data_IF_618712086779
#
_entry.id   IF_618712086779
#
_cell.length_a   1.000
_cell.length_b   1.000
_cell.length_c   1.000
_cell.angle_alpha   90.00
_cell.angle_beta   90.00
_cell.angle_gamma   90.00
#
_symmetry.space_group_name_H-M   'P 1'
#
loop_
_entity.id
_entity.type
_entity.pdbx_description
1 polymer ?
#
# COMPACT_ATOMS: atom_id res chain seq x y z
N UNK A 1 -28.96 4.95 0.62
CA UNK A 1 -27.82 5.63 0.81
C UNK A 1 -26.76 6.59 1.30
N UNK A 2 -26.77 5.40 2.44
CA UNK A 2 -25.94 5.40 3.99
C UNK A 2 -24.69 5.09 3.87
N UNK A 3 -24.40 4.17 2.92
CA UNK A 3 -23.18 3.66 2.26
C UNK A 3 -21.67 5.00 1.25
N UNK A 4 -22.70 5.99 0.85
CA UNK A 4 -21.45 7.23 0.08
C UNK A 4 -21.65 8.21 1.57
N UNK A 5 -22.42 8.20 2.46
CA UNK A 5 -22.40 9.14 3.71
C UNK A 5 -21.06 8.64 4.31
N UNK A 6 -21.47 7.40 4.70
CA UNK A 6 -20.38 6.87 5.58
C UNK A 6 -18.98 6.78 4.63
N UNK A 7 -18.77 6.54 3.46
CA UNK A 7 -17.54 6.43 2.76
C UNK A 7 -17.14 7.83 2.65
N UNK A 8 -17.91 8.57 1.95
CA UNK A 8 -17.19 10.20 2.58
C UNK A 8 -16.97 10.92 3.69
N UNK A 9 -17.44 10.42 4.46
CA UNK A 9 -16.82 10.78 5.78
C UNK A 9 -15.70 10.44 5.98
N UNK A 10 -15.69 8.65 5.76
CA UNK A 10 -13.69 8.20 6.49
C UNK A 10 -13.07 8.47 5.59
N UNK A 11 -13.53 8.55 4.39
CA UNK A 11 -12.23 9.26 3.27
C UNK A 11 -11.72 10.40 3.90
N UNK A 12 -12.53 11.73 3.52
CA UNK A 12 -12.47 12.77 4.51
C UNK A 12 -11.59 12.76 5.93
N UNK A 13 -12.23 12.47 6.64
CA UNK A 13 -11.37 11.97 8.44
C UNK A 13 -9.95 11.07 8.05
N UNK A 14 -9.88 10.32 6.94
CA UNK A 14 -8.19 9.38 6.43
C UNK A 14 -7.21 10.11 5.99
N UNK A 15 -8.00 11.40 4.97
CA UNK A 15 -7.25 12.81 4.34
C UNK A 15 -6.65 13.65 5.20
N UNK A 16 -7.62 13.81 6.42
CA UNK A 16 -6.69 14.84 7.73
C UNK A 16 -6.13 14.12 8.70
N UNK A 17 -5.55 12.81 8.48
CA UNK A 17 -4.51 11.59 9.67
C UNK A 17 -3.71 12.35 9.26
N UNK A 18 -2.83 12.76 10.16
CA UNK A 18 -1.37 13.12 9.54
C UNK A 18 -0.66 11.86 9.25
N UNK A 19 -1.31 10.66 9.72
CA UNK A 19 -0.43 9.15 9.64
C UNK A 19 -0.72 9.11 7.94
N UNK A 20 -1.50 9.17 7.60
CA UNK A 20 -1.72 9.09 6.14
C UNK A 20 -0.68 10.31 5.47
N UNK A 21 -0.51 11.11 5.41
CA UNK A 21 0.40 11.76 5.15
C UNK A 21 1.47 11.64 5.50
N UNK A 22 2.12 10.74 6.56
CA UNK A 22 3.50 10.24 6.81
C UNK A 22 3.71 8.73 5.63
N UNK A 23 2.49 8.34 5.60
CA UNK A 23 2.47 7.14 4.56
C UNK A 23 2.92 7.52 3.10
N UNK A 24 2.28 8.65 2.91
CA UNK A 24 1.95 9.38 1.65
C UNK A 24 3.42 9.80 1.01
N UNK A 25 4.32 10.00 2.18
CA UNK A 25 5.55 11.12 2.20
C UNK A 25 6.70 9.79 2.01
N UNK A 26 6.14 8.66 2.43
CA UNK A 26 7.59 7.69 2.76
C UNK A 26 7.36 6.73 1.04
N UNK A 27 6.05 6.49 1.06
CA UNK A 27 5.90 5.99 -0.36
C UNK A 27 6.46 6.62 -1.53
N UNK A 28 6.33 8.06 -1.50
CA UNK A 28 6.72 8.90 -2.09
C UNK A 28 8.54 9.50 -2.57
N UNK A 29 9.05 9.56 -1.32
CA UNK A 29 10.37 9.90 -1.45
C UNK A 29 11.13 8.29 -1.18
N UNK A 30 10.64 7.14 -0.84
CA UNK A 30 11.40 6.05 0.00
C UNK A 30 11.83 5.36 -1.77
N UNK A 31 11.30 5.66 -3.13
CA UNK A 31 12.02 5.26 -4.14
C UNK A 31 13.71 6.25 -4.71
N UNK A 32 13.18 7.55 -3.75
CA UNK A 32 14.04 8.47 -4.16
C UNK A 32 15.34 8.43 -3.61
N UNK A 33 14.99 8.05 -2.07
CA UNK A 33 16.16 7.94 -1.53
C UNK A 33 16.81 6.20 -1.56
N UNK A 34 15.51 5.44 -2.30
CA UNK A 34 16.58 4.20 -2.81
C UNK A 34 17.68 4.49 -3.89
N UNK A 35 17.09 5.26 -5.27
CA UNK A 35 17.99 5.19 -6.55
C UNK A 35 19.14 6.37 -5.57
N UNK A 36 19.57 7.18 -4.55
CA UNK A 36 20.39 7.51 -4.04
C UNK A 36 21.30 6.73 -2.88
N UNK A 37 21.00 6.50 -2.76
CA UNK A 37 22.08 4.80 -1.89
C UNK A 37 22.42 3.88 -2.84
N UNK A 38 21.27 3.54 -4.13
CA UNK A 38 22.02 2.23 -4.72
C UNK A 38 23.43 2.67 -5.42
N UNK A 39 24.26 1.89 -4.81
CA UNK A 39 26.13 2.04 -5.62
C UNK A 39 25.90 1.53 -7.19
N UNK A 40 26.21 2.59 -8.19
CA UNK A 40 26.05 2.43 -9.33
C UNK A 40 26.87 1.29 -9.85
N UNK A 41 27.59 0.36 -9.32
CA UNK A 41 28.46 -0.74 -10.08
C UNK A 41 27.78 -1.65 -11.20
N UNK A 42 26.56 -1.37 -10.94
CA UNK A 42 26.43 -2.23 -12.13
C UNK A 42 25.61 -1.17 -13.55
N UNK A 43 25.76 -1.59 -14.61
CA UNK A 43 25.34 -0.89 -15.90
C UNK A 43 23.87 -1.27 -15.90
N UNK A 44 23.22 -1.06 -14.93
CA UNK A 44 21.78 -1.32 -15.19
C UNK A 44 20.77 -0.34 -15.27
N UNK A 45 20.27 -0.56 -16.74
CA UNK A 45 19.10 0.16 -16.69
C UNK A 45 18.27 1.21 -15.50
N UNK A 46 18.00 1.53 -14.53
CA UNK A 46 17.00 1.84 -13.89
C UNK A 46 15.76 2.08 -14.33
N UNK A 47 15.64 2.78 -15.24
CA UNK A 47 14.34 2.73 -15.79
C UNK A 47 14.23 1.57 -17.02
N UNK A 48 14.27 0.34 -16.64
CA UNK A 48 13.91 -1.03 -17.32
C UNK A 48 12.52 -0.81 -16.61
N UNK A 49 11.81 -1.62 -17.35
CA UNK A 49 10.29 -2.24 -16.10
C UNK A 49 10.66 -2.89 -15.41
N UNK A 50 11.22 -3.65 -15.43
CA UNK A 50 11.75 -5.05 -14.87
C UNK A 50 12.95 -4.43 -13.78
N UNK A 51 13.31 -3.03 -13.49
CA UNK A 51 14.13 -2.85 -12.45
C UNK A 51 12.96 -1.71 -11.32
N UNK A 52 11.65 -1.05 -11.94
CA UNK A 52 10.51 -0.50 -11.85
C UNK A 52 9.89 -1.54 -10.88
N UNK A 53 9.68 -2.76 -11.08
CA UNK A 53 8.77 -3.64 -11.07
C UNK A 53 9.68 -4.06 -9.58
N UNK A 54 10.91 -4.46 -9.61
CA UNK A 54 11.83 -4.86 -7.92
C UNK A 54 11.12 -3.64 -7.12
N UNK A 55 11.38 -2.54 -7.72
CA UNK A 55 11.47 -1.15 -6.76
C UNK A 55 9.98 -1.30 -6.27
N UNK A 56 8.83 -1.84 -6.90
CA UNK A 56 7.30 -1.86 -6.63
C UNK A 56 7.10 -2.80 -5.43
N UNK A 57 8.12 -4.07 -6.02
CA UNK A 57 7.89 -5.00 -5.20
C UNK A 57 8.27 -4.68 -3.63
N UNK A 58 9.56 -4.12 -3.56
CA UNK A 58 10.22 -3.97 -2.12
C UNK A 58 9.02 -3.02 -1.43
N UNK A 59 8.92 -1.93 -2.17
CA UNK A 59 7.93 -0.41 -1.72
C UNK A 59 6.96 -1.20 -1.04
N UNK A 60 5.91 -2.25 -2.11
CA UNK A 60 5.10 -2.78 -1.79
C UNK A 60 4.92 -3.71 -0.43
N UNK A 61 5.58 -4.33 -0.15
CA UNK A 61 6.19 -5.07 1.89
C UNK A 61 5.99 -3.87 2.23
N UNK A 62 6.46 -2.58 2.37
CA UNK A 62 6.23 -1.49 3.20
C UNK A 62 4.94 -0.87 3.01
N UNK A 63 4.60 -0.97 2.06
CA UNK A 63 3.23 -0.43 1.92
C UNK A 63 2.49 -0.98 2.83
N UNK A 64 2.32 -2.83 2.44
CA UNK A 64 1.44 -3.01 3.36
C UNK A 64 1.61 -3.12 5.32
N UNK A 65 2.73 -2.11 5.80
CA UNK A 65 2.50 -1.62 7.24
C UNK A 65 1.77 -0.90 6.90
N UNK A 66 1.98 0.38 6.37
CA UNK A 66 0.71 1.57 6.15
C UNK A 66 -0.40 0.89 6.00
N UNK A 67 -0.87 0.29 5.01
CA UNK A 67 -2.12 -0.90 5.12
C UNK A 67 -2.48 -0.66 6.49
N UNK A 68 -2.07 -2.01 7.26
CA UNK A 68 -2.12 -2.35 8.26
C UNK A 68 -2.12 -1.09 9.45
N UNK A 69 -1.53 0.27 9.53
CA UNK A 69 -1.57 0.93 9.97
C UNK A 69 -3.14 1.96 10.06
N UNK A 70 -3.40 2.21 8.49
CA UNK A 70 -4.62 2.61 8.14
C UNK A 70 -5.56 2.34 8.46
N UNK A 71 -6.15 0.70 8.55
CA UNK A 71 -6.82 0.06 8.87
C UNK A 71 -7.16 -0.25 10.19
N UNK A 72 -6.18 -0.20 11.34
CA UNK A 72 -6.12 -0.46 12.05
C UNK A 72 -6.47 0.87 12.96
N UNK A 73 -6.44 1.80 12.44
CA UNK A 73 -7.11 3.01 13.59
C UNK A 73 -8.41 3.11 13.40
N UNK A 74 -9.07 2.11 12.33
CA UNK A 74 -10.39 2.06 11.76
C UNK A 74 -10.90 0.96 13.13
N UNK A 75 -10.22 -0.20 13.32
CA UNK A 75 -10.30 -1.51 13.52
C UNK A 75 -10.52 -1.18 15.08
N UNK A 76 -9.48 0.31 15.76
CA UNK A 76 -9.45 0.37 17.77
C UNK A 76 -10.64 1.35 17.73
N UNK A 77 -10.83 2.63 16.89
CA UNK A 77 -11.45 3.44 17.34
C UNK A 77 -13.20 3.05 17.82
N UNK A 78 -13.42 2.11 17.16
CA UNK A 78 -15.16 1.02 17.27
C UNK A 78 -14.70 0.66 18.36
N UNK A 79 -13.95 0.20 19.06
CA UNK A 79 -13.51 -0.84 20.18
C UNK A 79 -13.59 0.67 21.34
N UNK A 80 -13.15 1.49 20.99
CA UNK A 80 -12.47 2.07 22.31
C UNK A 80 -13.81 3.50 22.03
N UNK A 81 -14.58 3.93 21.61
CA UNK A 81 -15.49 5.01 21.41
C UNK A 81 -16.98 4.08 21.79
N UNK A 82 -16.83 2.59 22.36
CA UNK A 82 -18.10 2.22 22.68
C UNK A 82 -19.62 2.72 21.77
N UNK A 83 -19.37 3.04 20.37
CA UNK A 83 -20.05 3.49 19.42
C UNK A 83 -21.13 1.72 18.87
N UNK A 84 -20.84 1.01 19.36
CA UNK A 84 -21.71 -0.08 19.30
C UNK A 84 -23.09 -0.26 19.36
N UNK A 85 -23.59 0.38 20.96
CA UNK A 85 -25.20 0.73 21.11
C UNK A 85 -25.78 1.50 20.42
N UNK A 86 -24.92 2.19 19.57
CA UNK A 86 -25.55 3.30 18.49
C UNK A 86 -26.06 2.77 16.84
N UNK A 87 -25.16 1.51 16.79
CA UNK A 87 -25.41 1.10 15.64
C UNK A 87 -26.72 -0.11 15.79
N UNK A 88 -26.55 -0.36 16.86
CA UNK A 88 -28.00 -1.56 17.10
C UNK A 88 -29.36 -0.75 17.05
N UNK A 89 -29.03 0.69 17.15
CA UNK A 89 -30.53 1.18 17.17
C UNK A 89 -31.20 2.24 16.24
N UNK A 90 -29.93 2.61 14.83
CA UNK A 90 -29.86 3.13 13.76
C UNK A 90 -30.18 1.97 12.96
N UNK A 91 -30.94 2.37 11.37
CA UNK A 91 -31.54 1.39 10.28
C UNK A 91 -30.44 1.64 9.71
N UNK A 92 -28.90 0.82 9.77
CA UNK A 92 -27.96 0.74 9.13
C UNK A 92 -27.53 -0.37 9.00
N UNK A 93 -27.63 -0.92 7.64
CA UNK A 93 -27.27 -2.72 7.57
C UNK A 93 -25.50 -2.88 7.26
N UNK A 94 -25.39 -4.09 8.29
CA UNK A 94 -23.63 -4.13 8.15
C UNK A 94 -22.66 -4.03 7.14
N UNK A 95 -23.85 -4.53 5.88
CA UNK A 95 -22.65 -4.45 4.65
C UNK A 95 -22.31 -2.59 4.09
N UNK A 96 -24.03 -1.67 4.42
CA UNK A 96 -23.48 -0.69 4.05
C UNK A 96 -22.35 -0.04 4.96
N UNK A 97 -22.18 -0.62 6.26
CA UNK A 97 -21.09 0.17 7.13
C UNK A 97 -19.65 -0.58 6.92
N UNK A 98 -19.85 -1.93 6.49
CA UNK A 98 -18.08 -2.59 6.62
C UNK A 98 -17.76 -1.99 4.93
N UNK A 99 -18.55 -2.11 3.80
CA UNK A 99 -18.01 -1.86 2.95
C UNK A 99 -17.98 -0.26 2.51
N UNK A 100 -18.41 0.40 3.16
CA UNK A 100 -18.27 1.65 3.17
C UNK A 100 -16.98 2.00 3.61
N UNK A 101 -16.77 1.18 4.77
CA UNK A 101 -15.15 2.04 5.44
C UNK A 101 -14.29 0.82 4.66
N UNK A 102 -14.29 -0.13 4.35
CA UNK A 102 -12.89 -1.14 3.64
C UNK A 102 -13.17 -0.30 2.24
N UNK A 103 -13.89 0.21 1.44
CA UNK A 103 -13.99 0.98 -0.19
C UNK A 103 -13.19 2.36 0.63
N UNK A 104 -13.58 3.23 1.32
CA UNK A 104 -13.08 4.22 1.86
C UNK A 104 -11.17 4.11 2.33
N UNK A 105 -10.92 3.08 2.71
CA UNK A 105 -9.91 2.93 3.29
C UNK A 105 -8.93 2.35 2.32
N UNK A 106 -9.51 1.21 1.49
CA UNK A 106 -8.80 0.97 -0.25
C UNK A 106 -8.60 2.07 -1.13
N UNK A 107 -9.42 2.62 -1.10
CA UNK A 107 -9.25 4.04 -1.98
C UNK A 107 -7.96 4.92 -1.67
N UNK A 108 -8.04 5.00 -0.13
CA UNK A 108 -6.89 6.11 0.20
C UNK A 108 -5.66 5.39 0.38
N UNK A 109 -5.46 4.06 0.57
CA UNK A 109 -4.69 3.01 0.21
C UNK A 109 -3.89 3.06 -1.32
N UNK A 110 -4.81 3.21 -2.09
CA UNK A 110 -4.70 2.89 -3.73
C UNK A 110 -4.05 4.22 -3.80
N UNK A 111 -4.49 5.43 -3.66
CA UNK A 111 -3.49 6.51 -4.17
C UNK A 111 -2.55 7.19 -3.38
N UNK A 112 -2.20 6.20 -2.03
CA UNK A 112 -0.91 6.52 -1.56
C UNK A 112 -0.30 5.75 -1.71
N UNK A 113 -0.33 4.63 -2.65
CA UNK A 113 -0.09 3.67 -3.45
C UNK A 113 0.53 4.50 -4.84
N UNK A 114 0.40 4.92 -4.95
CA UNK A 114 0.80 5.97 -6.15
C UNK A 114 1.77 6.94 -5.76
N UNK A 115 2.47 7.25 -4.88
CA UNK A 115 3.56 7.74 -4.47
C UNK A 115 4.78 6.85 -4.96
N UNK A 116 5.11 5.53 -5.10
CA UNK A 116 6.15 4.95 -6.03
C UNK A 116 6.37 5.35 -7.31
N UNK A 117 5.50 5.08 -8.01
CA UNK A 117 5.90 5.70 -9.04
C UNK A 117 5.90 6.97 -9.52
N UNK A 118 5.49 8.02 -9.01
CA UNK A 118 5.89 9.41 -9.03
C UNK A 118 7.40 9.77 -8.59
N UNK A 119 7.66 8.90 -7.58
CA UNK A 119 8.70 8.74 -6.77
C UNK A 119 9.80 8.39 -7.57
N UNK A 120 9.55 7.13 -8.40
CA UNK A 120 10.84 6.69 -9.58
C UNK A 120 10.89 7.59 -10.91
N UNK A 121 9.45 8.07 -11.08
CA UNK A 121 9.67 8.75 -12.09
C UNK A 121 10.42 10.06 -12.11
N UNK A 122 10.36 10.56 -10.57
CA UNK A 122 10.58 12.20 -10.38
C UNK A 122 12.41 11.62 -10.21
N UNK A 123 12.97 10.35 -9.89
CA UNK A 123 14.24 10.29 -9.69
C UNK A 123 15.00 10.53 -11.20
N UNK A 124 14.13 10.06 -12.33
CA UNK A 124 14.56 10.22 -13.74
C UNK A 124 15.13 11.41 -14.38
N UNK A 125 13.62 12.10 -13.74
CA UNK A 125 14.01 13.92 -14.15
C UNK A 125 15.23 14.76 -13.07
N UNK A 126 15.81 13.81 -12.16
CA UNK A 126 16.76 14.80 -11.09
C UNK A 126 18.11 14.54 -11.41
N UNK A 127 18.68 15.64 -11.50
CA UNK A 127 20.06 15.97 -12.26
C UNK A 127 21.32 15.61 -11.56
N UNK A 128 20.81 15.05 -10.32
CA UNK A 128 21.93 15.17 -9.40
C UNK A 128 22.38 13.31 -9.10
N UNK A 129 21.19 11.96 -10.21
CA UNK A 129 21.33 11.22 -9.92
C UNK A 129 22.05 10.91 -11.61
N UNK A 130 23.53 10.75 -11.40
CA UNK A 130 23.81 11.53 -12.54
C UNK A 130 25.20 9.61 -13.29
N UNK A 131 23.85 8.95 -12.36
CA UNK A 131 24.90 7.38 -13.16
C UNK A 131 24.44 6.35 -13.27
N UNK A 132 23.27 6.88 -14.42
CA UNK A 132 22.45 6.00 -14.67
C UNK A 132 21.80 5.94 -16.11
N UNK A 133 22.08 4.88 -16.98
CA UNK A 133 21.76 4.91 -18.39
C UNK A 133 19.81 4.79 -18.20
N UNK A 134 19.28 6.13 -18.72
CA UNK A 134 17.87 6.24 -18.82
C UNK A 134 17.38 5.35 -19.53
N UNK A 135 16.27 4.90 -19.92
CA UNK A 135 15.20 4.41 -20.81
C UNK A 135 14.43 5.44 -20.93
N UNK A 136 13.76 5.46 -22.61
CA UNK A 136 12.71 6.99 -22.62
C UNK A 136 11.50 6.89 -21.03
N UNK A 137 11.39 7.76 -21.13
CA UNK A 137 10.14 8.36 -19.93
C UNK A 137 9.03 7.50 -20.79
N UNK A 138 8.41 6.27 -20.19
CA UNK A 138 6.89 5.73 -20.69
C UNK A 138 5.99 5.20 -19.31
N UNK A 139 5.22 6.36 -19.50
CA UNK A 139 3.76 6.20 -18.64
C UNK A 139 3.46 5.00 -18.38
N UNK A 140 3.02 4.22 -19.43
CA UNK A 140 2.67 2.78 -19.39
C UNK A 140 3.69 2.04 -18.48
N UNK A 141 4.84 2.07 -18.72
CA UNK A 141 5.98 0.83 -17.67
C UNK A 141 5.75 1.65 -16.14
N UNK A 142 5.40 2.53 -15.88
CA UNK A 142 4.88 2.66 -14.62
C UNK A 142 3.70 2.47 -14.22
N UNK A 143 2.41 2.90 -14.81
CA UNK A 143 1.03 2.22 -14.83
C UNK A 143 1.08 0.73 -14.78
N UNK A 144 1.67 -0.19 -15.75
CA UNK A 144 1.63 -1.26 -15.86
C UNK A 144 1.71 -2.21 -14.66
N UNK A 145 2.72 -2.12 -13.84
CA UNK A 145 3.23 -2.70 -12.59
C UNK A 145 2.16 -2.26 -11.75
N UNK A 146 1.85 -1.08 -11.72
CA UNK A 146 0.96 -0.60 -10.76
C UNK A 146 -0.28 -1.31 -10.95
N UNK A 147 -1.29 -1.48 -11.69
CA UNK A 147 -2.31 -1.86 -12.11
C UNK A 147 -2.89 -3.37 -11.95
N UNK A 148 -1.49 -4.21 -12.43
CA UNK A 148 -1.32 -5.51 -12.57
C UNK A 148 -0.56 -6.37 -11.64
N UNK A 149 0.40 -5.53 -10.31
CA UNK A 149 0.72 -6.40 -9.13
C UNK A 149 0.37 -5.43 -7.99
N UNK A 150 0.38 -4.25 -8.16
CA UNK A 150 0.04 -3.38 -6.83
C UNK A 150 -1.21 -3.69 -6.43
N UNK A 151 -1.94 -2.76 -7.37
CA UNK A 151 -3.26 -2.78 -6.92
C UNK A 151 -3.69 -4.36 -6.64
N UNK A 152 -3.49 -5.43 -7.40
CA UNK A 152 -4.25 -6.72 -7.01
C UNK A 152 -3.70 -7.34 -5.20
N UNK A 153 -2.28 -7.09 -5.45
CA UNK A 153 -2.01 -7.38 -4.01
C UNK A 153 -2.02 -6.55 -2.95
N UNK A 154 -2.87 -5.51 -2.71
CA UNK A 154 -3.51 -4.12 -2.12
C UNK A 154 -4.77 -4.67 -1.92
N UNK A 155 -5.43 -4.92 -3.03
CA UNK A 155 -6.69 -5.54 -2.60
C UNK A 155 -6.94 -6.76 -1.54
N UNK A 156 -6.15 -8.17 -1.83
CA UNK A 156 -6.09 -9.21 -1.62
C UNK A 156 -5.72 -8.85 0.45
N UNK A 157 -4.37 -8.31 0.34
CA UNK A 157 -3.51 -7.50 1.82
C UNK A 157 -4.90 -7.08 2.58
N UNK A 158 -5.78 -5.95 1.70
CA UNK A 158 -6.35 -5.14 2.43
C UNK A 158 -7.86 -6.36 3.03
N UNK A 159 -8.39 -7.34 2.10
CA UNK A 159 -9.09 -7.64 2.47
C UNK A 159 -9.01 -8.76 3.41
N UNK A 160 -7.72 -9.08 3.70
CA UNK A 160 -7.11 -9.93 4.39
C UNK A 160 -6.93 -9.38 5.98
N UNK A 161 -6.67 -8.54 6.04
CA UNK A 161 -6.17 -7.50 7.17
C UNK A 161 -7.60 -6.80 7.46
N UNK A 162 -8.61 -6.33 6.84
CA UNK A 162 -9.94 -6.06 7.32
C UNK A 162 -10.80 -7.20 7.88
N UNK A 163 -10.38 -8.13 7.64
CA UNK A 163 -11.39 -9.85 7.90
C UNK A 163 -10.60 -9.51 9.66
N UNK A 164 -9.24 -9.83 9.84
CA UNK A 164 -8.65 -9.66 10.68
C UNK A 164 -9.20 -8.79 11.61
N UNK A 165 -9.25 -7.38 10.99
CA UNK A 165 -9.64 -6.35 11.94
C UNK A 165 -11.53 -6.47 12.50
N UNK A 166 -11.73 -6.91 11.74
CA UNK A 166 -13.36 -7.47 11.86
C UNK A 166 -13.57 -8.29 12.73
N UNK A 167 -13.49 -8.95 13.10
CA UNK A 167 -12.73 -9.83 13.71
C UNK A 167 -12.23 -9.76 15.36
N UNK A 168 -10.83 -9.73 14.89
CA UNK A 168 -10.52 -8.66 16.71
C UNK A 168 -10.71 -7.92 16.89
N UNK A 169 -10.67 -7.07 16.25
CA UNK A 169 -11.18 -5.15 16.84
C UNK A 169 -10.13 -5.21 17.37
N UNK A 170 -8.32 -5.62 16.93
CA UNK A 170 -7.65 -4.86 17.86
C UNK A 170 -6.57 -4.55 16.93
N UNK A 171 -5.71 -3.16 16.81
CA UNK A 171 -4.78 -2.78 16.10
C UNK A 171 -3.47 -3.69 16.04
N UNK A 172 -3.09 -4.22 17.27
CA UNK A 172 -1.92 -5.29 17.31
C UNK A 172 -2.24 -6.28 16.43
N UNK A 173 -3.27 -7.47 16.71
CA UNK A 173 -3.58 -8.44 15.64
C UNK A 173 -3.57 -7.66 14.06
N UNK A 174 -3.60 -6.71 13.54
CA UNK A 174 -3.38 -6.25 12.64
C UNK A 174 -1.93 -6.38 11.71
N UNK A 175 -1.19 -5.19 13.11
CA UNK A 175 0.17 -5.59 12.58
C UNK A 175 0.91 -7.08 12.30
N UNK A 176 0.65 -7.64 13.39
CA UNK A 176 0.67 -9.10 13.26
C UNK A 176 0.51 -10.12 12.01
N UNK A 177 -1.29 -9.41 11.67
CA UNK A 177 -1.67 -9.98 10.53
C UNK A 177 -0.31 -9.88 9.27
N UNK A 178 -0.27 -8.30 9.21
CA UNK A 178 1.01 -7.60 8.44
C UNK A 178 2.11 -8.42 7.89
N UNK A 179 2.31 -8.69 9.58
CA UNK A 179 3.58 -9.45 9.31
C UNK A 179 3.78 -10.53 8.88
N UNK A 180 2.59 -11.49 9.17
CA UNK A 180 2.27 -13.19 8.47
C UNK A 180 2.04 -12.65 7.29
N UNK A 181 1.40 -11.63 6.30
CA UNK A 181 1.38 -11.85 5.16
C UNK A 181 2.54 -11.73 4.52
N UNK A 182 3.78 -10.85 5.04
CA UNK A 182 4.95 -10.35 4.94
C UNK A 182 5.81 -11.86 4.93
N UNK A 183 5.94 -12.21 5.82
CA UNK A 183 6.50 -13.51 5.78
C UNK A 183 5.94 -14.65 4.45
N UNK A 184 4.81 -14.69 3.92
CA UNK A 184 4.26 -15.25 3.19
C UNK A 184 4.99 -14.70 1.71
N UNK A 185 4.63 -13.69 1.46
CA UNK A 185 5.00 -13.14 0.31
C UNK A 185 6.80 -13.24 0.13
N UNK A 186 7.17 -13.16 1.56
CA UNK A 186 8.98 -12.71 1.10
C UNK A 186 9.11 -14.65 0.92
N UNK A 187 8.52 -15.75 1.48
CA UNK A 187 8.87 -17.11 1.33
C UNK A 187 8.23 -17.39 -0.43
N UNK A 188 7.29 -16.60 -0.78
CA UNK A 188 7.21 -17.17 -2.40
C UNK A 188 7.92 -16.47 -3.26
N UNK A 189 7.97 -15.38 -2.86
CA UNK A 189 9.27 -14.26 -3.95
C UNK A 189 10.80 -15.17 -4.02
N UNK A 190 11.07 -15.95 -2.92
CA UNK A 190 12.39 -16.40 -2.38
C UNK A 190 12.45 -17.84 -3.26
N UNK A 191 11.21 -18.76 -2.86
CA UNK A 191 11.12 -20.06 -3.66
C UNK A 191 10.91 -19.42 -5.41
N UNK A 192 10.25 -18.64 -6.01
CA UNK A 192 10.61 -18.47 -7.12
C UNK A 192 11.71 -18.14 -7.97
N UNK A 193 12.53 -17.24 -6.90
CA UNK A 193 14.21 -17.69 -7.72
C UNK A 193 14.94 -18.58 -7.54
N UNK A 194 14.35 -19.45 -6.72
CA UNK A 194 14.86 -20.94 -6.43
C UNK A 194 14.97 -21.64 -7.60
N UNK A 195 13.85 -21.56 -8.16
CA UNK A 195 13.60 -22.24 -9.61
C UNK A 195 14.87 -22.08 -10.93
N UNK A 196 15.03 -21.07 -10.43
CA UNK A 196 16.00 -20.46 -11.78
C UNK A 196 17.88 -20.76 -12.19
N UNK A 197 17.66 -21.55 -10.84
CA UNK A 197 19.44 -21.52 -10.79
C UNK A 197 19.49 -23.29 -11.05
N UNK A 198 18.79 -23.77 -11.46
CA UNK A 198 18.61 -25.04 -11.90
C UNK A 198 18.42 -25.41 -13.15
N UNK A 199 19.02 -24.89 -14.16
CA UNK A 199 19.08 -24.92 -15.57
C UNK A 199 20.35 -24.55 -15.97
#
# INVERSE_FOLDING_TARGET
MKFVEIFRYELSYRLRSPATWLYTALMFFGPIAMAHFSDSANDRVINAPLHYAEIVGFIGFIAMFATAGIFGDAATRDASTGTQALFNTAPITKLDYLGGRFAASFLVNAVVLLGPPIGVALSTLSPWLTHFNWSPFRIGAYLQPYLIFALPNLLLSAAVLFTIAALTRQALAMYLGAVGLLIVNLVVVNQGLGSDTVE
#
